data_IF_177239933159
#
_entry.id   IF_177239933159
#
_cell.length_a   1.000
_cell.length_b   1.000
_cell.length_c   1.000
_cell.angle_alpha   90.00
_cell.angle_beta   90.00
_cell.angle_gamma   90.00
#
_symmetry.space_group_name_H-M   'P 1'
#
loop_
_entity.id
_entity.type
_entity.pdbx_description
1 polymer ?
#
# COMPACT_ATOMS: atom_id res chain seq x y z
N UNK A 1 17.94 11.92 -0.49
CA UNK A 1 17.78 10.86 0.77
C UNK A 1 16.95 9.93 0.44
N UNK A 2 17.19 8.77 -0.10
CA UNK A 2 16.12 7.80 -0.56
C UNK A 2 15.79 7.42 1.08
N UNK A 3 14.33 7.71 1.80
CA UNK A 3 13.84 7.91 3.05
C UNK A 3 13.53 5.81 2.77
N UNK A 4 14.29 5.05 3.42
CA UNK A 4 13.72 3.57 3.62
C UNK A 4 12.52 3.69 4.70
N UNK A 5 11.99 3.40 4.52
CA UNK A 5 10.52 3.62 5.42
C UNK A 5 10.26 2.01 5.38
N UNK A 6 9.81 2.12 6.94
CA UNK A 6 9.42 0.39 7.10
C UNK A 6 8.10 0.70 6.41
N UNK A 7 7.80 -0.64 6.42
CA UNK A 7 6.54 -1.35 5.79
C UNK A 7 5.38 -0.60 6.81
N UNK A 8 5.36 -0.77 8.32
CA UNK A 8 4.95 -0.58 9.37
C UNK A 8 5.29 0.53 9.80
N UNK A 9 4.28 1.66 9.91
CA UNK A 9 4.58 2.77 10.36
C UNK A 9 3.57 3.56 11.81
N UNK A 10 3.97 3.35 12.74
CA UNK A 10 4.03 4.02 13.96
C UNK A 10 4.06 5.23 14.14
N UNK A 11 3.97 6.80 14.12
CA UNK A 11 4.16 7.93 14.79
C UNK A 11 3.79 8.21 16.30
N UNK A 12 4.68 8.75 17.00
CA UNK A 12 4.37 9.32 18.44
C UNK A 12 4.38 10.41 18.22
N UNK A 13 3.55 11.14 19.25
CA UNK A 13 3.27 12.58 19.51
C UNK A 13 3.39 12.26 21.05
N UNK A 14 4.34 13.66 21.45
CA UNK A 14 4.55 13.10 23.16
C UNK A 14 4.72 14.82 23.92
N UNK A 15 3.85 15.06 24.93
CA UNK A 15 4.08 16.41 25.74
C UNK A 15 3.86 15.81 26.92
N UNK A 16 4.94 16.56 27.72
CA UNK A 16 4.66 15.93 28.88
C UNK A 16 4.93 14.48 29.48
N UNK A 17 3.85 14.40 30.23
CA UNK A 17 3.08 12.48 30.43
C UNK A 17 2.56 12.09 29.38
N UNK A 18 1.55 12.94 28.55
CA UNK A 18 0.95 12.28 27.62
C UNK A 18 2.08 12.26 26.07
N UNK A 19 1.45 10.50 25.56
CA UNK A 19 2.02 10.25 24.31
C UNK A 19 0.80 9.58 23.53
N UNK A 20 0.72 10.15 22.16
CA UNK A 20 0.02 9.43 21.17
C UNK A 20 0.40 9.39 20.36
N UNK A 21 -0.35 7.72 20.10
CA UNK A 21 0.47 6.82 18.70
C UNK A 21 -0.98 7.02 17.77
N UNK A 22 -0.10 7.21 16.59
CA UNK A 22 -1.47 7.23 15.64
C UNK A 22 -0.32 6.28 14.53
N UNK A 23 -1.36 6.26 13.36
CA UNK A 23 -1.18 5.16 12.50
C UNK A 23 -1.75 5.49 11.14
N UNK A 24 -1.08 5.62 9.63
CA UNK A 24 -1.59 5.95 8.75
C UNK A 24 -2.87 4.83 8.38
N UNK A 25 -3.73 4.47 8.96
CA UNK A 25 -4.74 3.65 8.21
C UNK A 25 -5.60 4.08 7.34
N UNK A 26 -5.75 2.86 6.43
CA UNK A 26 -6.64 3.19 5.25
C UNK A 26 -8.03 4.13 5.84
N UNK A 27 -8.90 3.53 6.27
CA UNK A 27 -9.64 4.41 7.24
C UNK A 27 -9.37 5.64 7.90
N UNK A 28 -8.55 6.26 8.35
CA UNK A 28 -8.16 7.30 8.24
C UNK A 28 -7.83 7.86 7.49
N UNK A 29 -6.80 7.77 5.82
CA UNK A 29 -7.00 8.03 4.97
C UNK A 29 -8.33 8.36 4.09
N UNK A 30 -9.28 7.86 4.12
CA UNK A 30 -10.43 7.95 3.63
C UNK A 30 -11.48 8.83 4.26
N UNK A 31 -11.17 9.00 5.87
CA UNK A 31 -11.55 10.19 6.93
C UNK A 31 -11.69 11.52 6.22
N UNK A 32 -9.81 11.79 6.22
CA UNK A 32 -9.47 13.01 6.13
C UNK A 32 -9.67 13.36 4.65
N UNK A 33 -9.38 12.38 3.53
CA UNK A 33 -9.12 12.62 1.84
C UNK A 33 -10.88 13.63 1.71
N UNK A 34 -11.86 12.81 2.84
CA UNK A 34 -13.51 13.38 2.39
C UNK A 34 -13.16 14.54 3.14
N UNK A 35 -12.82 14.50 4.80
CA UNK A 35 -12.90 16.16 5.30
C UNK A 35 -12.31 17.19 4.47
N UNK A 36 -11.43 17.04 3.34
CA UNK A 36 -10.54 18.17 2.97
C UNK A 36 -10.84 18.29 1.33
N UNK A 37 -11.56 17.28 0.93
CA UNK A 37 -12.02 17.36 -0.58
C UNK A 37 -10.45 16.79 -1.33
N UNK A 38 -10.09 16.01 -0.66
CA UNK A 38 -8.84 15.33 -1.37
C UNK A 38 -7.15 15.95 -0.60
N UNK A 39 -6.03 14.82 -0.98
CA UNK A 39 -5.13 15.25 -0.12
C UNK A 39 -4.06 16.97 -0.25
N UNK A 40 -4.11 17.21 -1.71
CA UNK A 40 -3.87 18.62 -1.75
C UNK A 40 -4.10 19.71 -0.60
N UNK A 41 -5.61 19.80 -0.29
CA UNK A 41 -6.12 20.74 0.45
C UNK A 41 -5.76 20.00 1.89
N UNK A 42 -5.22 18.95 2.57
CA UNK A 42 -5.29 18.37 3.99
C UNK A 42 -3.66 18.89 4.30
N UNK A 43 -2.64 18.24 2.83
CA UNK A 43 -1.44 19.03 2.85
C UNK A 43 -1.33 20.49 2.89
N UNK A 44 -1.92 21.69 2.83
CA UNK A 44 -1.76 22.93 2.42
C UNK A 44 -2.78 23.23 4.06
N UNK A 45 -3.79 23.05 4.52
CA UNK A 45 -3.78 23.11 5.78
C UNK A 45 -3.83 22.56 7.11
N UNK A 46 -2.59 21.03 6.49
CA UNK A 46 -1.84 21.21 7.70
C UNK A 46 0.00 21.44 7.96
N UNK A 47 0.24 22.65 6.55
CA UNK A 47 1.31 23.04 6.71
C UNK A 47 0.92 25.04 7.55
N UNK A 48 -0.40 24.89 6.71
CA UNK A 48 -1.12 26.33 7.45
C UNK A 48 -0.97 26.43 9.22
N UNK A 49 -0.87 25.21 9.64
CA UNK A 49 -0.93 24.90 10.93
C UNK A 49 -2.43 25.40 11.27
N UNK A 50 -3.51 24.66 10.80
CA UNK A 50 -4.81 24.78 11.25
C UNK A 50 -5.25 23.74 11.70
N UNK A 51 -5.88 24.53 13.14
CA UNK A 51 -6.07 23.65 14.58
C UNK A 51 -7.09 22.34 14.20
N UNK A 52 -8.07 23.08 13.35
CA UNK A 52 -9.23 22.08 13.28
C UNK A 52 -8.62 20.87 12.36
N UNK A 53 -7.80 20.62 11.62
CA UNK A 53 -7.21 20.15 11.05
C UNK A 53 -5.89 19.18 11.20
N UNK A 54 -5.47 19.87 12.56
CA UNK A 54 -4.13 19.02 13.27
C UNK A 54 -4.78 18.45 14.29
N UNK A 55 -5.90 18.85 14.62
CA UNK A 55 -7.30 18.08 15.68
C UNK A 55 -7.71 16.90 14.91
N UNK A 56 -7.87 16.95 13.43
CA UNK A 56 -8.87 16.06 12.97
C UNK A 56 -7.73 14.68 12.12
N UNK A 57 -6.44 14.86 12.03
CA UNK A 57 -5.64 14.24 11.98
C UNK A 57 -5.58 13.43 13.07
N UNK A 58 -4.72 14.25 13.88
CA UNK A 58 -4.42 13.31 15.61
C UNK A 58 -5.54 12.61 15.68
N UNK A 59 -6.85 12.87 15.67
CA UNK A 59 -7.81 12.17 16.52
C UNK A 59 -8.47 10.93 15.77
N UNK A 60 -8.12 10.41 14.12
CA UNK A 60 -8.45 9.93 13.36
C UNK A 60 -6.98 8.83 12.99
N UNK A 61 -6.04 9.33 13.37
CA UNK A 61 -4.71 8.64 12.99
C UNK A 61 -4.36 7.73 14.44
N UNK A 62 -5.14 8.57 15.66
CA UNK A 62 -4.68 7.87 16.88
C UNK A 62 -5.31 6.27 17.09
N UNK A 63 -4.05 5.18 17.66
CA UNK A 63 -4.29 4.38 18.23
C UNK A 63 -5.31 3.97 19.17
N UNK A 64 -5.52 5.35 19.72
CA UNK A 64 -5.91 5.02 21.05
C UNK A 64 -6.74 6.80 21.05
N UNK A 65 -7.89 6.51 21.19
CA UNK A 65 -8.81 8.03 21.16
C UNK A 65 -8.67 8.93 22.50
N UNK A 66 -9.05 8.21 23.46
CA UNK A 66 -8.78 8.59 25.10
C UNK A 66 -7.12 9.14 24.95
N UNK A 67 -6.46 8.96 24.41
CA UNK A 67 -4.77 9.40 24.81
C UNK A 67 -4.88 10.22 23.99
N UNK A 68 -5.65 10.38 22.37
CA UNK A 68 -5.70 11.84 21.87
C UNK A 68 -6.41 12.56 22.26
N UNK A 69 -7.50 12.37 23.27
CA UNK A 69 -8.27 13.67 23.57
C UNK A 69 -7.77 14.15 25.00
N UNK A 70 -6.58 13.56 25.49
CA UNK A 70 -6.14 13.97 26.50
C UNK A 70 -5.02 14.80 26.13
N UNK A 71 -4.39 14.50 25.22
CA UNK A 71 -3.25 15.21 24.35
C UNK A 71 -3.91 16.39 24.46
N UNK A 72 -4.72 16.62 23.11
CA UNK A 72 -5.26 17.68 22.85
C UNK A 72 -5.74 18.78 24.12
N UNK A 73 -6.52 18.33 24.91
CA UNK A 73 -6.90 18.99 26.27
C UNK A 73 -5.73 19.38 26.85
N UNK A 74 -4.73 18.68 27.53
CA UNK A 74 -3.49 19.60 27.75
C UNK A 74 -3.04 20.31 26.80
N UNK A 75 -2.88 20.87 25.41
CA UNK A 75 -2.46 21.11 24.73
C UNK A 75 -3.26 22.72 24.47
N UNK A 76 -4.67 22.56 24.75
CA UNK A 76 -5.59 24.01 25.04
C UNK A 76 -5.01 25.17 25.89
N UNK A 77 -3.70 24.56 27.47
CA UNK A 77 -3.45 25.21 28.69
C UNK A 77 -2.54 25.50 27.95
N UNK A 78 -1.80 25.46 27.06
CA UNK A 78 -0.46 25.90 26.69
C UNK A 78 -0.37 27.21 25.46
N UNK A 79 1.08 27.73 25.33
CA UNK A 79 1.14 28.42 24.43
C UNK A 79 1.40 27.68 22.89
N UNK A 80 0.78 28.28 21.89
CA UNK A 80 0.31 27.59 20.53
C UNK A 80 2.29 27.12 19.53
N UNK A 81 2.89 27.93 20.45
CA UNK A 81 4.57 27.48 20.06
C UNK A 81 4.43 25.94 20.14
N UNK A 82 4.39 25.62 21.98
CA UNK A 82 4.27 24.38 22.45
C UNK A 82 3.57 22.97 21.60
N UNK A 83 2.38 23.77 21.20
CA UNK A 83 1.67 22.85 20.28
C UNK A 83 2.30 22.66 18.87
N UNK A 84 2.53 23.37 18.44
CA UNK A 84 3.35 23.97 17.21
C UNK A 84 4.23 22.38 17.23
N UNK A 85 4.98 22.98 18.45
CA UNK A 85 6.42 21.83 17.89
C UNK A 85 6.54 20.40 18.37
N UNK A 86 5.36 20.23 19.54
CA UNK A 86 5.43 18.70 19.59
C UNK A 86 4.32 18.46 18.40
N UNK A 87 3.73 18.92 17.81
CA UNK A 87 2.68 18.00 16.88
C UNK A 87 2.96 18.05 15.38
N UNK A 88 3.56 19.53 14.75
CA UNK A 88 3.57 19.52 13.87
C UNK A 88 4.45 18.35 12.72
N UNK A 89 5.85 17.92 13.13
CA UNK A 89 6.87 17.04 12.96
C UNK A 89 5.74 15.47 12.41
N UNK A 90 5.07 14.85 13.46
CA UNK A 90 4.70 13.96 13.35
C UNK A 90 3.52 13.49 12.85
N UNK A 91 2.97 14.55 12.59
CA UNK A 91 1.80 15.35 12.26
C UNK A 91 1.53 15.46 10.61
N UNK A 92 2.60 16.11 10.09
CA UNK A 92 3.49 15.97 8.84
C UNK A 92 4.14 15.18 8.62
N UNK A 93 4.52 13.77 8.82
CA UNK A 93 5.07 12.45 9.05
C UNK A 93 3.91 11.78 8.97
N UNK A 94 2.67 11.48 9.54
CA UNK A 94 1.74 10.92 9.12
C UNK A 94 0.79 11.09 7.70
N UNK A 95 0.86 12.66 7.65
CA UNK A 95 0.14 12.80 6.28
C UNK A 95 1.18 12.15 5.38
N UNK A 96 2.38 12.22 5.14
CA UNK A 96 3.09 12.39 3.67
C UNK A 96 2.94 10.47 4.15
N UNK A 97 2.87 9.99 5.13
CA UNK A 97 2.70 7.70 5.48
C UNK A 97 1.40 7.87 4.67
N UNK A 98 0.41 8.51 4.31
CA UNK A 98 -0.66 7.90 3.51
C UNK A 98 -0.98 7.71 2.05
N UNK A 99 0.83 8.14 1.82
CA UNK A 99 0.98 8.19 0.13
C UNK A 99 1.92 6.71 0.21
N UNK A 100 1.62 5.95 -0.54
CA UNK A 100 2.62 5.12 -0.55
C UNK A 100 3.99 5.45 -1.34
N UNK A 101 5.15 5.07 -0.89
CA UNK A 101 6.19 5.01 -1.97
C UNK A 101 6.13 4.61 -2.97
N UNK A 102 6.73 5.28 -4.20
CA UNK A 102 6.51 4.68 -5.19
C UNK A 102 7.69 3.95 -5.91
N UNK A 103 7.71 2.69 -6.25
CA UNK A 103 8.71 2.17 -6.60
C UNK A 103 9.68 2.38 -7.33
N UNK A 104 11.25 2.55 -7.22
CA UNK A 104 11.90 2.98 -8.31
C UNK A 104 12.46 2.91 -9.54
N UNK A 105 11.43 1.62 -9.56
CA UNK A 105 11.24 1.10 -11.21
C UNK A 105 10.40 1.18 -11.59
N UNK A 106 9.09 1.95 -11.43
CA UNK A 106 7.99 1.94 -11.99
C UNK A 106 7.88 3.03 -13.11
N UNK A 107 7.31 2.23 -14.37
CA UNK A 107 7.54 3.32 -15.61
C UNK A 107 6.39 4.16 -15.46
N UNK A 108 6.59 5.77 -15.18
CA UNK A 108 5.70 6.34 -15.23
C UNK A 108 4.59 6.16 -16.23
N UNK A 109 3.40 5.54 -15.89
CA UNK A 109 2.37 5.28 -16.64
C UNK A 109 1.55 6.42 -17.88
N UNK A 110 1.55 7.11 -18.85
CA UNK A 110 0.52 7.96 -19.42
C UNK A 110 -0.89 8.16 -19.27
N UNK A 111 -1.77 7.48 -18.12
CA UNK A 111 -2.69 7.72 -17.66
C UNK A 111 -3.08 8.72 -16.43
N UNK A 112 -3.93 9.11 -16.51
CA UNK A 112 -4.69 10.25 -16.04
C UNK A 112 -4.26 9.93 -14.08
N UNK A 113 -4.00 10.90 -13.17
CA UNK A 113 -4.22 10.38 -11.47
C UNK A 113 -5.26 10.11 -11.83
N UNK A 114 -5.26 9.08 -11.03
CA UNK A 114 -6.64 8.41 -10.34
C UNK A 114 -7.30 9.56 -9.26
N UNK A 115 -8.10 9.50 -8.91
CA UNK A 115 -9.11 10.70 -7.34
C UNK A 115 -8.58 9.83 -6.65
N UNK A 116 -8.20 10.18 -5.29
CA UNK A 116 -7.61 9.49 -4.19
C UNK A 116 -8.75 8.58 -3.52
N UNK A 117 -10.15 8.99 -3.38
CA UNK A 117 -11.33 8.23 -3.14
C UNK A 117 -11.33 6.91 -3.85
N UNK A 118 -10.82 6.76 -5.11
CA UNK A 118 -11.13 5.78 -6.17
C UNK A 118 -9.29 4.92 -5.71
N UNK A 119 -8.39 5.41 -5.81
CA UNK A 119 -7.14 4.67 -5.05
C UNK A 119 -7.29 4.04 -3.77
N UNK A 120 -8.24 4.88 -2.51
CA UNK A 120 -8.26 3.83 -1.19
C UNK A 120 -9.10 2.75 -1.51
N UNK A 121 -10.29 3.05 -2.07
CA UNK A 121 -11.29 1.80 -2.48
C UNK A 121 -10.83 0.73 -3.58
N UNK A 122 -9.62 0.73 -4.24
CA UNK A 122 -8.73 -0.40 -5.02
C UNK A 122 -7.91 -0.95 -3.84
N UNK A 123 -7.64 -0.20 -3.46
CA UNK A 123 -6.43 -0.65 -2.21
C UNK A 123 -7.61 -1.76 -1.06
N UNK A 124 -8.68 -1.06 -0.71
CA UNK A 124 -9.72 -2.36 0.33
C UNK A 124 -9.93 -2.96 -0.85
N UNK A 125 -10.44 -3.07 -1.83
CA UNK A 125 -10.45 -3.94 -2.56
C UNK A 125 -9.19 -5.57 -2.48
N UNK A 126 -8.31 -4.88 -3.28
CA UNK A 126 -6.74 -5.67 -3.06
C UNK A 126 -6.74 -6.70 -1.72
N UNK A 127 -6.76 -5.74 -0.70
CA UNK A 127 -6.80 -5.83 0.81
C UNK A 127 -7.84 -7.32 0.91
N UNK A 128 -9.22 -6.98 0.51
CA UNK A 128 -10.51 -8.36 1.06
C UNK A 128 -9.89 -8.85 0.24
N UNK A 129 -9.80 -8.87 -1.48
CA UNK A 129 -10.30 -9.81 -2.51
C UNK A 129 -8.93 -10.62 -2.51
N UNK A 130 -7.70 -10.05 -3.00
CA UNK A 130 -6.16 -10.70 -3.23
C UNK A 130 -5.79 -11.29 -2.46
N UNK A 131 -5.82 -10.44 -0.95
CA UNK A 131 -5.03 -11.15 0.18
C UNK A 131 -6.22 -11.90 1.09
N UNK A 132 -7.41 -11.32 0.93
CA UNK A 132 -7.81 -12.19 1.74
C UNK A 132 -8.29 -11.63 3.31
N UNK A 133 -8.36 -10.76 3.22
CA UNK A 133 -8.23 -9.99 4.53
C UNK A 133 -9.57 -9.85 4.96
N UNK A 134 -9.44 -9.43 6.04
CA UNK A 134 -11.19 -9.28 6.84
C UNK A 134 -11.11 -7.73 6.61
N UNK A 135 -12.47 -7.19 6.20
CA UNK A 135 -12.78 -5.71 6.25
C UNK A 135 -12.00 -4.92 7.74
N UNK A 136 -11.73 -5.35 8.74
CA UNK A 136 -11.43 -5.04 9.70
C UNK A 136 -9.84 -4.65 9.85
N UNK A 137 -9.23 -5.86 9.35
CA UNK A 137 -7.62 -5.90 8.98
C UNK A 137 -7.56 -4.73 7.93
N UNK A 138 -8.24 -5.33 6.64
CA UNK A 138 -7.74 -3.75 5.74
C UNK A 138 -8.05 -2.49 6.61
N UNK A 139 -9.04 -2.08 7.08
CA UNK A 139 -8.84 -0.70 7.31
C UNK A 139 -7.90 -0.21 8.01
N UNK A 140 -7.87 -1.35 8.82
CA UNK A 140 -6.67 -1.08 9.79
C UNK A 140 -5.22 -0.73 9.08
N UNK A 141 -4.99 -1.23 8.18
CA UNK A 141 -3.56 -1.54 7.30
C UNK A 141 -3.46 -0.16 7.00
N UNK A 142 -2.23 0.34 6.97
CA UNK A 142 -1.67 1.39 5.93
C UNK A 142 -1.86 1.20 4.56
N UNK A 143 -1.77 2.14 3.72
CA UNK A 143 -1.86 1.92 2.70
C UNK A 143 -0.06 0.69 1.91
N UNK A 144 0.72 1.22 2.32
CA UNK A 144 1.75 0.71 2.20
C UNK A 144 2.05 -0.34 2.89
N UNK A 145 1.27 -1.06 3.33
CA UNK A 145 1.32 -2.10 4.21
C UNK A 145 0.50 -3.33 3.07
N UNK A 146 -0.35 -2.55 2.86
CA UNK A 146 -1.18 -3.13 1.85
C UNK A 146 -0.87 -3.85 -0.03
N UNK A 147 0.21 -3.05 -0.29
CA UNK A 147 0.59 -2.92 -1.22
C UNK A 147 1.76 -4.04 -1.36
N UNK A 148 2.44 -3.46 -0.13
CA UNK A 148 3.65 -4.87 0.21
C UNK A 148 3.21 -5.67 0.08
N UNK A 149 1.85 -5.91 1.04
CA UNK A 149 1.33 -7.54 0.88
C UNK A 149 1.14 -8.09 -0.16
N UNK A 150 0.31 -6.85 -1.52
CA UNK A 150 -0.12 -7.94 -2.76
C UNK A 150 1.33 -7.85 -3.37
N UNK A 151 2.46 -6.90 -3.66
CA UNK A 151 3.59 -7.25 -4.30
C UNK A 151 4.32 -9.00 -3.79
N UNK A 152 3.99 -8.65 -2.66
CA UNK A 152 4.62 -10.29 -2.25
C UNK A 152 3.74 -11.42 -2.74
N UNK A 153 2.82 -11.50 -2.74
CA UNK A 153 2.01 -11.87 -3.18
C UNK A 153 1.65 -12.39 -4.74
N UNK A 154 1.90 -10.98 -5.28
CA UNK A 154 2.23 -11.85 -7.29
C UNK A 154 3.72 -12.05 -7.22
N UNK A 155 4.74 -12.46 -6.72
CA UNK A 155 5.96 -13.08 -6.54
C UNK A 155 6.08 -14.23 -6.45
N UNK A 156 4.99 -14.76 -5.12
CA UNK A 156 5.23 -15.62 -4.90
C UNK A 156 3.52 -16.86 -6.09
N UNK A 157 2.77 -15.95 -6.81
CA UNK A 157 2.66 -16.24 -7.74
C UNK A 157 3.34 -16.55 -9.15
N UNK A 158 4.09 -15.70 -9.25
CA UNK A 158 5.19 -15.67 -10.39
C UNK A 158 6.31 -17.29 -9.89
N UNK A 159 6.80 -16.99 -8.72
CA UNK A 159 7.21 -17.82 -8.59
C UNK A 159 7.14 -19.55 -8.67
N UNK A 160 5.33 -19.40 -8.56
CA UNK A 160 4.48 -21.08 -8.22
C UNK A 160 4.11 -21.46 -9.83
N UNK A 161 4.01 -20.75 -10.79
CA UNK A 161 3.03 -20.69 -11.77
C UNK A 161 4.33 -20.43 -13.11
N UNK A 162 5.51 -19.60 -12.72
CA UNK A 162 6.28 -19.36 -13.83
C UNK A 162 6.12 -17.90 -14.24
N UNK A 163 7.00 -17.31 -14.53
CA UNK A 163 6.94 -16.17 -15.23
C UNK A 163 6.76 -16.05 -16.43
N UNK A 164 5.73 -15.36 -17.58
CA UNK A 164 5.79 -15.33 -18.75
C UNK A 164 7.16 -14.86 -19.49
N UNK A 165 8.05 -14.37 -19.38
CA UNK A 165 9.50 -13.95 -19.42
C UNK A 165 10.48 -15.32 -19.55
N UNK A 166 10.48 -16.61 -19.53
CA UNK A 166 10.76 -17.50 -19.35
C UNK A 166 10.14 -18.25 -20.40
N UNK A 167 10.18 -17.95 -21.72
CA UNK A 167 10.28 -18.72 -22.93
C UNK A 167 11.20 -20.03 -22.81
N UNK A 168 10.40 -21.06 -22.63
CA UNK A 168 11.58 -22.48 -22.63
C UNK A 168 12.24 -22.57 -24.01
N UNK A 169 13.74 -22.63 -23.88
CA UNK A 169 14.92 -22.44 -24.76
C UNK A 169 14.37 -23.77 -25.97
N UNK A 170 13.68 -23.51 -26.82
CA UNK A 170 13.60 -24.60 -27.84
C UNK A 170 14.38 -25.79 -28.44
N UNK A 171 14.75 -27.08 -27.69
CA UNK A 171 15.70 -27.53 -27.94
C UNK A 171 15.75 -28.25 -29.32
N UNK A 172 16.75 -27.58 -29.73
CA UNK A 172 17.59 -27.44 -31.44
C UNK A 172 16.95 -28.52 -32.34
N UNK A 173 17.09 -30.13 -31.10
CA UNK A 173 17.12 -31.24 -31.53
C UNK A 173 15.61 -31.72 -31.80
N UNK A 174 14.81 -30.97 -31.07
CA UNK A 174 13.42 -31.09 -30.95
C UNK A 174 12.55 -30.31 -32.58
N UNK A 175 12.91 -28.81 -32.99
CA UNK A 175 12.43 -28.32 -33.66
C UNK A 175 12.72 -28.76 -34.97
N UNK A 176 14.14 -29.27 -35.06
CA UNK A 176 14.46 -30.02 -36.62
C UNK A 176 13.22 -31.07 -36.91
N UNK A 177 13.37 -32.07 -35.89
CA UNK A 177 12.33 -33.41 -35.81
C UNK A 177 10.79 -32.58 -36.05
N UNK A 178 10.70 -31.39 -35.17
CA UNK A 178 8.89 -31.31 -35.61
C UNK A 178 8.99 -30.64 -37.27
N UNK A 179 10.12 -29.89 -37.91
CA UNK A 179 9.78 -29.29 -39.22
C UNK A 179 10.20 -31.00 -40.47
N UNK A 180 10.37 -31.92 -40.07
CA UNK A 180 10.67 -33.00 -40.84
C UNK A 180 9.04 -33.47 -40.96
N UNK A 181 8.32 -33.99 -39.64
CA UNK A 181 7.18 -34.39 -39.48
C UNK A 181 6.02 -33.13 -39.50
N UNK A 182 6.07 -31.98 -40.08
CA UNK A 182 5.61 -30.82 -40.69
C UNK A 182 4.67 -30.40 -39.57
N UNK A 183 5.15 -30.33 -38.19
CA UNK A 183 4.76 -29.69 -37.56
C UNK A 183 5.48 -28.30 -37.47
N UNK A 184 4.67 -27.59 -36.64
CA UNK A 184 5.23 -25.83 -35.99
C UNK A 184 6.67 -26.20 -35.71
N UNK A 185 7.66 -25.69 -35.74
CA UNK A 185 8.99 -25.96 -34.91
C UNK A 185 9.39 -25.13 -33.52
N UNK A 186 8.25 -24.35 -33.44
CA UNK A 186 8.28 -23.97 -31.65
C UNK A 186 7.42 -25.17 -31.08
N UNK A 187 6.80 -25.98 -31.12
CA UNK A 187 5.83 -26.55 -30.72
C UNK A 187 6.14 -27.63 -29.89
N UNK A 188 6.49 -27.53 -28.25
CA UNK A 188 6.82 -28.43 -27.61
C UNK A 188 6.09 -30.04 -27.23
N UNK A 189 6.60 -30.19 -27.32
CA UNK A 189 5.68 -32.21 -27.59
C UNK A 189 5.89 -32.49 -25.87
N UNK A 190 7.09 -32.36 -25.34
CA UNK A 190 7.30 -32.20 -23.91
C UNK A 190 6.98 -32.20 -22.96
N UNK A 191 6.18 -30.63 -23.00
CA UNK A 191 5.51 -29.76 -22.32
C UNK A 191 4.09 -30.16 -22.10
N UNK A 192 3.21 -30.98 -23.90
CA UNK A 192 2.05 -31.14 -23.99
C UNK A 192 1.61 -32.75 -23.11
N UNK A 193 3.17 -33.63 -23.11
CA UNK A 193 3.22 -34.83 -22.78
C UNK A 193 2.75 -34.44 -20.93
N UNK A 194 3.91 -33.76 -20.78
CA UNK A 194 3.87 -33.32 -18.93
C UNK A 194 2.53 -32.99 -18.96
N UNK A 195 1.72 -32.01 -19.34
CA UNK A 195 0.14 -31.54 -19.13
C UNK A 195 -0.94 -32.68 -19.19
N UNK A 196 -0.80 -33.78 -19.91
CA UNK A 196 -1.71 -34.48 -20.32
C UNK A 196 -1.18 -35.65 -18.96
N UNK A 197 0.04 -36.11 -18.80
CA UNK A 197 0.26 -36.69 -17.54
C UNK A 197 -0.04 -36.34 -16.31
N UNK A 198 -0.66 -34.74 -15.87
CA UNK A 198 -1.02 -34.01 -14.89
C UNK A 198 -2.69 -34.05 -14.81
N UNK A 199 -3.20 -33.85 -16.16
CA UNK A 199 -4.69 -34.18 -16.35
C UNK A 199 -5.05 -35.62 -16.45
N UNK A 200 -4.22 -36.18 -16.61
CA UNK A 200 -4.77 -37.72 -16.89
C UNK A 200 -4.85 -38.56 -16.07
N UNK A 201 -4.14 -37.78 -14.51
CA UNK A 201 -4.30 -38.64 -12.96
C UNK A 201 -5.64 -37.72 -12.33
N UNK A 202 -6.33 -37.30 -12.82
CA UNK A 202 -7.63 -36.59 -12.61
C UNK A 202 -9.00 -37.06 -12.90
N UNK A 203 -8.77 -38.24 -13.14
CA UNK A 203 -10.31 -39.37 -13.34
C UNK A 203 -10.43 -40.47 -12.84
#
# INVERSE_FOLDING_TARGET
MSDNRPAYEEFAISHGFVTVRMRPSLRAATILERLHDGFSNLFRHVDEFDLTTIKAVVMNTATDRDEASLYLAAMERLPLDNFYTSAMPSVSAVCRAFIPEAEPTAKPTSEAPKPWSEAFRDLYRIATGWLHWTPETAWNATPSEILNAYSGAMDMLRAIHGSADSIPEIDPEQARENEQNGLDPEYDRRALLSLRARLGGAL
#
